data_IF_505837984327
#
_entry.id   IF_505837984327
#
_cell.length_a   1.000
_cell.length_b   1.000
_cell.length_c   1.000
_cell.angle_alpha   90.00
_cell.angle_beta   90.00
_cell.angle_gamma   90.00
#
_symmetry.space_group_name_H-M   'P 1'
#
loop_
_entity.id
_entity.type
_entity.pdbx_description
1 polymer ?
#
# COMPACT_ATOMS: atom_id res chain seq x y z
N UNK A 1 -8.15 -9.59 7.42
CA UNK A 1 -9.01 -9.27 8.63
C UNK A 1 -9.28 -9.58 9.54
N UNK A 2 -8.53 -11.05 10.05
CA UNK A 2 -8.56 -11.28 11.48
C UNK A 2 -7.18 -10.91 12.38
N UNK A 3 -6.38 -9.91 11.11
CA UNK A 3 -5.63 -9.60 12.60
C UNK A 3 -5.63 -8.43 13.11
N UNK A 4 -6.82 -7.67 12.85
CA UNK A 4 -7.12 -5.78 13.07
C UNK A 4 -7.93 -6.72 14.47
N UNK A 5 -8.47 -7.95 14.86
CA UNK A 5 -9.52 -8.17 15.73
C UNK A 5 -8.30 -8.96 16.88
N UNK A 6 -7.02 -9.13 16.50
CA UNK A 6 -6.01 -9.78 17.63
C UNK A 6 -5.29 -8.36 17.85
N UNK A 7 -4.74 -7.41 17.47
CA UNK A 7 -4.55 -6.64 17.55
C UNK A 7 -5.16 -5.01 18.32
N UNK A 8 -6.77 -5.00 18.12
CA UNK A 8 -7.82 -4.18 19.03
C UNK A 8 -7.80 -5.13 20.46
N UNK A 9 -8.16 -6.42 20.07
CA UNK A 9 -8.87 -7.04 21.54
C UNK A 9 -7.64 -7.57 22.14
N UNK A 10 -6.36 -8.17 21.60
CA UNK A 10 -5.31 -8.87 22.95
C UNK A 10 -4.52 -7.62 22.82
N UNK A 11 -3.58 -6.63 22.21
CA UNK A 11 -2.83 -5.74 22.20
C UNK A 11 -3.81 -4.24 22.21
N UNK A 12 -4.63 -3.92 22.29
CA UNK A 12 -5.63 -2.86 22.26
C UNK A 12 -4.77 -1.86 21.79
N UNK A 13 -4.57 -2.25 20.64
CA UNK A 13 -4.14 -0.78 19.60
C UNK A 13 -5.13 -0.17 18.71
N UNK A 14 -5.54 0.87 18.62
CA UNK A 14 -6.73 1.14 17.93
C UNK A 14 -7.08 1.07 16.79
N UNK A 15 -8.16 0.92 16.14
CA UNK A 15 -8.38 0.27 14.49
C UNK A 15 -8.01 1.17 13.55
N UNK A 16 -7.50 2.32 13.67
CA UNK A 16 -7.61 3.43 13.18
C UNK A 16 -6.04 3.14 12.51
N UNK A 17 -5.32 2.44 13.21
CA UNK A 17 -3.74 2.69 13.48
C UNK A 17 -3.35 1.35 12.82
N UNK A 18 -4.00 0.13 12.74
CA UNK A 18 -4.00 -1.12 11.99
C UNK A 18 -4.90 -1.49 10.78
N UNK A 19 -5.56 -0.41 10.82
CA UNK A 19 -6.08 -0.69 9.50
C UNK A 19 -5.36 -1.12 8.44
N UNK A 20 -6.15 -2.27 7.25
CA UNK A 20 -5.15 -3.13 6.22
C UNK A 20 -5.52 -2.24 5.15
N UNK A 21 -4.19 -2.03 4.22
CA UNK A 21 -4.24 -2.08 2.76
C UNK A 21 -5.68 -2.48 2.00
N UNK A 22 -5.93 -1.84 0.97
CA UNK A 22 -7.19 -2.19 0.00
C UNK A 22 -6.50 -2.55 -1.35
N UNK A 23 -6.81 -4.17 -1.91
CA UNK A 23 -6.29 -4.70 -2.75
C UNK A 23 -7.17 -4.38 -4.24
N UNK A 24 -8.64 -4.26 -3.18
CA UNK A 24 -9.88 -5.00 -4.25
C UNK A 24 -9.47 -3.86 -5.49
N UNK A 25 -9.94 -2.95 -5.89
CA UNK A 25 -9.93 -2.05 -6.66
C UNK A 25 -8.80 -2.84 -7.71
N UNK A 26 -7.24 -2.85 -7.78
CA UNK A 26 -6.74 -3.52 -8.50
C UNK A 26 -6.62 -4.69 -8.82
N UNK A 27 -7.66 -5.66 -7.98
CA UNK A 27 -8.04 -6.81 -8.30
C UNK A 27 -9.13 -7.01 -9.46
N UNK A 28 -10.04 -5.92 -9.00
CA UNK A 28 -11.04 -6.56 -9.67
C UNK A 28 -11.05 -5.60 -11.30
N UNK A 29 -9.90 -4.56 -11.62
CA UNK A 29 -8.95 -4.47 -12.88
C UNK A 29 -8.68 -5.89 -13.44
N UNK A 30 -8.09 -6.85 -12.59
CA UNK A 30 -7.41 -7.56 -13.18
C UNK A 30 -8.21 -8.52 -13.18
N UNK A 31 -9.20 -9.02 -12.81
CA UNK A 31 -10.48 -10.05 -13.29
C UNK A 31 -11.29 -9.09 -14.15
N UNK A 32 -11.80 -7.79 -14.24
CA UNK A 32 -12.29 -7.70 -15.47
C UNK A 32 -11.42 -7.51 -16.93
N UNK A 33 -9.92 -7.59 -17.08
CA UNK A 33 -9.30 -7.37 -17.86
C UNK A 33 -9.40 -8.71 -18.49
N UNK A 34 -9.06 -9.77 -17.41
CA UNK A 34 -9.11 -11.22 -18.17
C UNK A 34 -10.85 -11.78 -18.22
N UNK A 35 -11.79 -11.50 -17.54
CA UNK A 35 -13.15 -12.01 -18.24
C UNK A 35 -13.11 -11.08 -20.10
N UNK A 36 -12.69 -9.84 -19.97
CA UNK A 36 -13.16 -9.13 -21.29
C UNK A 36 -12.52 -10.12 -22.60
N UNK A 37 -10.72 -9.58 -22.02
CA UNK A 37 -9.78 -10.14 -23.19
C UNK A 37 -9.95 -11.58 -23.13
N UNK A 38 -9.98 -12.14 -22.74
CA UNK A 38 -9.90 -13.96 -22.27
C UNK A 38 -8.14 -13.82 -22.91
N UNK A 39 -7.13 -13.21 -22.72
CA UNK A 39 -6.11 -13.30 -22.83
C UNK A 39 -4.85 -13.02 -21.54
N UNK A 40 -4.08 -13.79 -21.36
CA UNK A 40 -3.52 -13.69 -20.13
C UNK A 40 -2.39 -12.71 -20.32
N UNK A 41 -1.49 -12.64 -22.10
CA UNK A 41 -0.74 -11.47 -22.03
C UNK A 41 -1.34 -10.29 -21.70
N UNK A 42 -2.43 -10.04 -22.47
CA UNK A 42 -3.37 -8.86 -22.22
C UNK A 42 -3.66 -8.54 -20.31
N UNK A 43 -4.43 -9.11 -19.98
CA UNK A 43 -4.27 -8.97 -18.45
C UNK A 43 -3.41 -9.21 -17.80
N UNK A 44 -1.50 -9.85 -17.88
CA UNK A 44 -0.81 -9.34 -17.64
C UNK A 44 -0.31 -7.89 -17.91
N UNK A 45 0.19 -7.01 -18.92
CA UNK A 45 -0.07 -6.08 -19.46
C UNK A 45 -0.75 -5.04 -18.59
N UNK A 46 -2.37 -4.82 -19.17
CA UNK A 46 -3.18 -3.97 -18.81
C UNK A 46 -3.56 -4.21 -17.28
N UNK A 47 -4.08 -5.52 -17.02
CA UNK A 47 -4.49 -5.69 -16.06
C UNK A 47 -3.28 -5.47 -14.66
N UNK A 48 -2.22 -6.14 -14.86
CA UNK A 48 -1.23 -6.10 -13.64
C UNK A 48 -0.83 -4.44 -13.74
N UNK A 49 -0.85 -3.83 -14.77
CA UNK A 49 -0.37 -2.32 -14.96
C UNK A 49 -1.04 -1.42 -13.92
N UNK A 50 -2.76 -1.61 -14.38
CA UNK A 50 -3.50 -0.97 -12.97
C UNK A 50 -3.69 -1.24 -12.24
N UNK A 51 -3.09 -2.91 -12.19
CA UNK A 51 -3.14 -3.29 -10.37
C UNK A 51 -2.44 -2.27 -9.51
N UNK A 52 -1.33 -1.90 -9.94
CA UNK A 52 0.19 -1.19 -9.11
C UNK A 52 -0.06 0.26 -9.28
N UNK A 53 -1.06 0.70 -10.23
CA UNK A 53 -1.53 1.99 -10.46
C UNK A 53 -2.59 2.75 -9.84
N UNK A 54 -3.47 1.87 -8.96
CA UNK A 54 -4.65 1.82 -8.50
C UNK A 54 -4.45 1.47 -7.12
N UNK A 55 -3.64 1.32 -6.63
CA UNK A 55 -3.36 0.60 -5.27
C UNK A 55 -3.27 2.00 -4.40
N UNK A 56 -2.12 3.34 -4.64
CA UNK A 56 -2.26 4.24 -3.93
C UNK A 56 -3.72 4.90 -4.05
N UNK A 57 -4.03 5.40 -5.11
CA UNK A 57 -5.18 6.27 -5.04
C UNK A 57 -6.75 5.04 -4.65
N UNK A 58 -6.35 3.81 -4.45
CA UNK A 58 -7.45 3.06 -3.84
C UNK A 58 -7.40 3.04 -2.35
N UNK A 59 -6.10 3.21 -2.01
CA UNK A 59 -5.57 3.47 -0.49
C UNK A 59 -6.16 4.54 0.05
N UNK A 60 -6.18 5.88 -0.62
CA UNK A 60 -6.13 7.18 -0.05
C UNK A 60 -7.54 7.54 0.51
N UNK A 61 -8.46 6.89 -0.02
CA UNK A 61 -9.84 6.91 0.65
C UNK A 61 -9.77 6.52 1.97
N UNK A 62 -9.07 5.59 2.51
CA UNK A 62 -9.00 5.69 3.88
C UNK A 62 -7.71 6.27 4.86
N UNK A 63 -6.41 6.19 4.06
CA UNK A 63 -5.36 6.75 5.08
C UNK A 63 -5.12 8.00 4.68
N UNK A 64 -6.12 9.14 3.73
CA UNK A 64 -6.01 10.36 3.16
C UNK A 64 -6.05 11.22 4.64
N UNK A 65 -6.96 10.68 5.80
CA UNK A 65 -6.99 11.94 6.90
C UNK A 65 -5.86 11.55 7.73
N UNK A 66 -5.46 10.43 7.71
CA UNK A 66 -4.30 10.09 8.66
C UNK A 66 -3.12 11.25 8.64
N UNK A 67 -2.93 11.53 7.18
CA UNK A 67 -1.79 12.68 6.55
C UNK A 67 -2.16 13.99 6.90
N UNK A 68 -2.95 13.96 7.24
CA UNK A 68 -3.27 15.83 8.03
C UNK A 68 -2.19 16.14 9.31
N UNK A 69 -1.89 17.27 8.83
CA UNK A 69 -0.50 18.07 10.09
C UNK A 69 -1.43 18.47 11.27
N UNK A 70 -0.44 17.54 12.14
CA UNK A 70 -0.79 18.07 13.56
C UNK A 70 0.37 18.72 13.98
N UNK A 71 0.13 19.49 15.22
CA UNK A 71 1.80 20.41 15.34
C UNK A 71 1.02 19.79 17.36
N UNK A 72 2.45 19.18 17.46
CA UNK A 72 2.49 18.31 19.02
C UNK A 72 3.61 19.30 19.89
N UNK A 73 3.61 19.33 20.55
CA UNK A 73 5.44 19.90 21.12
C UNK A 73 6.35 20.71 20.54
N UNK A 74 5.53 21.96 19.51
CA UNK A 74 5.87 22.54 18.71
C UNK A 74 6.99 21.88 17.27
N UNK A 75 6.69 20.81 17.29
CA UNK A 75 7.14 19.83 16.13
C UNK A 75 5.68 19.31 14.98
N UNK A 76 5.76 19.80 13.83
CA UNK A 76 4.49 18.82 12.78
C UNK A 76 5.12 17.72 12.94
N UNK A 77 4.07 16.55 12.99
CA UNK A 77 4.06 15.58 12.72
C UNK A 77 2.44 15.03 11.95
N UNK A 78 2.58 13.92 11.23
CA UNK A 78 1.18 13.70 10.96
C UNK A 78 0.66 12.84 11.65
N UNK A 79 -0.77 12.90 11.52
CA UNK A 79 -1.70 11.93 12.05
C UNK A 79 -1.22 10.88 12.57
N UNK A 80 -0.54 9.95 11.22
CA UNK A 80 -0.45 8.51 11.26
C UNK A 80 1.19 8.48 12.12
N UNK A 81 2.08 9.65 12.15
CA UNK A 81 3.22 9.56 13.03
C UNK A 81 2.86 9.61 14.66
N UNK A 82 1.64 10.98 14.58
CA UNK A 82 1.61 10.71 16.42
C UNK A 82 0.85 9.48 16.85
N UNK A 83 -0.13 8.77 16.05
CA UNK A 83 -0.60 7.64 16.42
C UNK A 83 0.59 6.73 16.99
N UNK A 84 1.84 6.68 15.92
CA UNK A 84 2.70 5.66 16.25
C UNK A 84 3.52 6.14 17.35
N UNK A 85 3.40 7.06 17.87
CA UNK A 85 4.19 8.33 18.85
C UNK A 85 3.49 7.55 20.35
N UNK A 86 2.03 8.09 20.55
CA UNK A 86 1.09 7.95 21.25
C UNK A 86 1.26 6.24 21.87
N UNK A 87 1.47 5.11 20.81
CA UNK A 87 0.75 3.55 21.65
C UNK A 87 2.34 3.20 20.98
N UNK A 88 2.68 2.68 22.02
CA UNK A 88 4.26 2.40 22.06
C UNK A 88 4.27 0.77 21.76
N UNK A 89 5.07 0.17 20.61
CA UNK A 89 5.34 -0.89 20.07
C UNK A 89 6.39 -1.39 20.66
N UNK A 90 6.68 -2.17 21.68
CA UNK A 90 7.94 -2.42 22.18
C UNK A 90 9.08 -3.21 21.61
N UNK A 91 8.54 -4.02 20.52
CA UNK A 91 9.34 -4.34 19.39
C UNK A 91 9.36 -3.63 17.79
N UNK A 92 9.13 -2.82 17.79
CA UNK A 92 8.81 -1.95 16.68
C UNK A 92 9.23 -0.64 16.79
N UNK A 93 10.79 -0.25 17.19
CA UNK A 93 11.42 1.61 17.02
C UNK A 93 11.27 2.20 15.93
N UNK A 94 10.79 3.48 15.57
CA UNK A 94 10.99 4.20 14.88
C UNK A 94 11.86 4.31 13.29
N UNK A 95 13.11 4.14 13.85
CA UNK A 95 14.18 3.78 12.91
C UNK A 95 13.95 2.39 12.50
N UNK A 96 13.38 1.53 12.72
CA UNK A 96 12.88 0.82 11.54
C UNK A 96 12.07 0.66 10.64
N UNK A 97 11.36 1.89 10.79
CA UNK A 97 10.38 2.26 9.49
C UNK A 97 10.83 2.28 8.46
N UNK A 98 10.53 1.56 7.51
CA UNK A 98 11.21 1.79 5.65
C UNK A 98 10.04 2.69 5.11
N UNK A 99 10.49 3.92 5.51
CA UNK A 99 9.48 5.16 4.70
C UNK A 99 10.67 6.15 4.04
N UNK A 100 9.63 7.13 3.10
CA UNK A 100 10.58 8.04 2.07
C UNK A 100 11.12 8.91 3.71
N UNK A 101 12.67 8.72 2.87
CA UNK A 101 13.42 9.96 4.12
C UNK A 101 13.84 10.85 3.47
N UNK A 102 13.49 10.95 2.06
CA UNK A 102 14.25 11.86 1.16
C UNK A 102 15.42 11.78 0.79
N UNK A 103 16.11 11.91 -0.23
CA UNK A 103 17.58 11.74 -0.70
C UNK A 103 17.66 12.66 -2.18
N UNK A 104 19.38 13.15 -2.12
CA UNK A 104 19.71 13.82 -2.91
C UNK A 104 19.03 13.82 -4.05
N UNK A 105 18.57 12.90 -4.62
CA UNK A 105 18.18 12.59 -6.25
C UNK A 105 17.18 12.59 -6.17
N UNK A 106 15.82 12.66 -5.32
CA UNK A 106 14.84 13.02 -5.41
C UNK A 106 14.09 14.44 -5.96
N UNK A 107 13.53 14.65 -6.83
CA UNK A 107 12.47 15.89 -7.13
C UNK A 107 11.45 15.43 -6.19
N UNK A 108 11.05 16.29 -5.11
CA UNK A 108 10.30 16.57 -4.26
C UNK A 108 8.71 16.65 -4.81
N UNK A 109 7.88 15.57 -4.02
CA UNK A 109 6.02 15.71 -4.61
C UNK A 109 5.70 14.54 -5.94
N UNK A 110 6.74 13.95 -6.54
CA UNK A 110 6.52 13.24 -7.58
C UNK A 110 6.84 11.56 -7.26
N UNK A 111 6.94 11.79 -5.56
CA UNK A 111 8.02 9.71 -5.50
C UNK A 111 6.61 9.57 -5.71
N UNK A 112 5.43 9.40 -4.80
CA UNK A 112 4.17 8.46 -5.16
C UNK A 112 3.64 8.13 -6.19
N UNK A 113 4.02 8.68 -7.84
CA UNK A 113 3.80 8.69 -9.05
C UNK A 113 4.51 7.71 -9.91
N UNK A 114 5.93 7.66 -9.43
CA UNK A 114 7.12 7.11 -10.16
C UNK A 114 7.43 5.73 -9.55
N UNK A 115 6.98 5.13 -7.92
CA UNK A 115 6.47 4.40 -7.18
C UNK A 115 4.93 3.94 -7.66
N UNK A 116 4.25 4.11 -7.83
CA UNK A 116 3.17 3.31 -8.67
C UNK A 116 3.25 2.77 -9.88
N UNK A 117 3.85 4.23 -10.55
CA UNK A 117 4.81 3.22 -12.18
C UNK A 117 5.66 2.25 -12.07
N UNK A 118 6.21 2.22 -11.11
CA UNK A 118 7.36 1.17 -11.07
C UNK A 118 6.72 -0.18 -10.50
N UNK A 119 6.46 -0.09 -9.77
CA UNK A 119 5.20 -0.98 -8.74
C UNK A 119 3.94 -1.87 -10.13
N UNK A 120 3.21 -1.27 -10.82
CA UNK A 120 2.82 -1.41 -12.17
C UNK A 120 3.87 -2.12 -13.23
N UNK A 121 5.04 -1.73 -12.93
CA UNK A 121 6.05 -2.82 -14.22
C UNK A 121 6.41 -3.83 -13.72
N UNK A 122 6.67 -4.00 -11.76
CA UNK A 122 7.17 -5.09 -11.39
C UNK A 122 5.97 -6.07 -11.42
N UNK A 123 4.40 -5.82 -11.53
CA UNK A 123 3.24 -6.74 -11.00
C UNK A 123 3.39 -7.05 -12.68
N UNK A 124 3.08 -6.26 -13.87
CA UNK A 124 3.45 -7.20 -15.06
C UNK A 124 4.61 -8.26 -15.08
N UNK A 125 5.60 -8.54 -14.26
CA UNK A 125 6.34 -9.46 -14.38
C UNK A 125 5.93 -10.63 -13.82
N UNK A 126 5.46 -9.85 -12.12
CA UNK A 126 5.07 -11.05 -10.77
C UNK A 126 3.64 -11.62 -11.56
N UNK A 127 3.10 -10.97 -12.50
CA UNK A 127 1.95 -12.01 -12.69
C UNK A 127 1.97 -13.31 -13.83
N UNK A 128 2.76 -12.87 -14.79
CA UNK A 128 3.87 -14.03 -15.63
C UNK A 128 4.32 -15.03 -14.59
N UNK A 129 5.17 -14.95 -13.72
CA UNK A 129 6.04 -15.51 -13.27
C UNK A 129 4.56 -16.56 -12.23
N UNK A 130 3.61 -15.64 -11.92
CA UNK A 130 2.64 -16.43 -10.99
C UNK A 130 1.48 -17.38 -11.89
N UNK A 131 1.47 -16.84 -13.00
CA UNK A 131 0.64 -17.47 -14.45
C UNK A 131 1.01 -18.81 -14.38
N UNK A 132 2.50 -18.88 -14.65
CA UNK A 132 3.28 -19.83 -15.62
C UNK A 132 3.26 -20.68 -14.02
N UNK A 133 3.74 -20.78 -12.71
CA UNK A 133 3.22 -21.10 -11.46
C UNK A 133 1.70 -21.75 -11.47
N UNK A 134 0.79 -21.15 -11.30
CA UNK A 134 -0.46 -21.36 -11.26
C UNK A 134 -0.69 -22.81 -12.55
N UNK A 135 0.05 -22.68 -13.17
CA UNK A 135 0.21 -24.05 -14.61
C UNK A 135 0.71 -25.05 -14.13
N UNK A 136 1.30 -25.24 -13.01
CA UNK A 136 2.16 -26.35 -12.61
C UNK A 136 1.59 -26.74 -11.36
N UNK A 137 0.91 -26.06 -10.56
CA UNK A 137 -0.17 -26.41 -9.38
C UNK A 137 -1.40 -26.30 -9.68
#
# INVERSE_FOLDING_TARGET
PFDDWGFYWWSHYPINFVTPSIILPGALMLDITLYLSRNWLITALVGGGFFGLLFYPGNWVIFGPTHLPVVVEGILLSMADYMGHLYIRTGTPEYVRLIEQGSLRTFGGHTTVIAAFFAAFVSMLMFVVWWYLGKVY
#
